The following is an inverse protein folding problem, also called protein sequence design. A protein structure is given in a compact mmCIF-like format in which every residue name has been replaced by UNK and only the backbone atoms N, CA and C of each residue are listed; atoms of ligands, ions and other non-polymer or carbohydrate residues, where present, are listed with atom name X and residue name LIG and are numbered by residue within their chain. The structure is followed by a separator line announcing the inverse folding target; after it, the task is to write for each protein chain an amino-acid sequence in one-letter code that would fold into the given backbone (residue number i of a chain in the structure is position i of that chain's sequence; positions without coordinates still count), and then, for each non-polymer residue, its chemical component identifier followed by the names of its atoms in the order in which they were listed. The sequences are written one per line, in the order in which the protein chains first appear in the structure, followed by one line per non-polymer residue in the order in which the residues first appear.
data_IF_517631809040
#
_entry.id   IF_517631809040
#
_cell.length_a   1.000
_cell.length_b   1.000
_cell.length_c   1.000
_cell.angle_alpha   90.00
_cell.angle_beta   90.00
_cell.angle_gamma   90.00
#
_symmetry.space_group_name_H-M   'P 1'
#
loop_
_entity.id
_entity.type
_entity.pdbx_description
1 polymer ?
#
# COMPACT_ATOMS: atom_id res chain seq x y z
N UNK A 1 -0.18 -30.19 -6.06
CA UNK A 1 0.99 -29.08 -5.87
C UNK A 1 1.38 -29.12 -4.54
N UNK A 2 2.66 -29.19 -4.07
CA UNK A 2 2.85 -28.75 -3.32
C UNK A 2 3.36 -27.24 -3.46
N UNK A 3 2.99 -26.56 -2.00
CA UNK A 3 3.53 -24.83 -2.16
C UNK A 3 4.55 -24.87 -1.17
N UNK A 4 5.23 -24.21 -1.52
CA UNK A 4 6.16 -23.83 -0.85
C UNK A 4 6.68 -22.15 -0.37
N UNK A 5 6.60 -21.46 1.23
CA UNK A 5 6.29 -20.84 1.64
C UNK A 5 7.00 -20.22 2.50
N UNK A 6 7.91 -19.06 3.17
CA UNK A 6 8.12 -18.49 3.70
C UNK A 6 7.01 -18.87 5.44
N UNK A 7 8.05 -19.27 6.50
CA UNK A 7 7.17 -19.20 7.93
C UNK A 7 7.38 -17.94 8.44
N UNK A 8 5.83 -17.44 7.98
CA UNK A 8 5.63 -16.28 8.92
C UNK A 8 4.19 -16.39 10.06
N UNK A 9 4.48 -17.73 10.64
CA UNK A 9 3.73 -18.22 12.03
C UNK A 9 4.49 -17.83 12.70
N UNK A 10 5.53 -17.83 13.10
CA UNK A 10 6.63 -17.37 14.09
C UNK A 10 7.81 -15.80 14.51
N UNK A 11 6.76 -14.64 13.38
CA UNK A 11 7.13 -13.91 13.62
C UNK A 11 7.04 -12.92 14.84
N UNK A 12 8.27 -12.17 16.06
CA UNK A 12 7.69 -11.01 17.29
C UNK A 12 7.21 -10.40 16.44
N UNK A 13 5.76 -10.10 15.97
CA UNK A 13 4.84 -8.73 15.22
C UNK A 13 3.96 -8.00 16.36
N UNK A 14 4.31 -8.78 18.02
CA UNK A 14 3.34 -7.83 19.26
C UNK A 14 3.78 -5.93 18.72
N UNK A 15 2.92 -5.63 18.95
CA UNK A 15 2.63 -4.21 18.55
C UNK A 15 2.40 -3.46 17.62
N UNK A 16 3.24 -4.16 16.49
CA UNK A 16 3.12 -3.87 14.96
C UNK A 16 1.57 -3.69 14.27
N UNK A 17 1.09 -2.51 14.49
CA UNK A 17 0.01 -2.19 13.78
C UNK A 17 0.50 -1.72 12.01
N UNK A 18 0.51 -2.72 11.32
CA UNK A 18 0.75 -2.25 10.03
C UNK A 18 -0.07 -3.31 8.94
N UNK A 19 -0.70 -2.82 7.97
CA UNK A 19 -0.80 -3.24 6.78
C UNK A 19 -0.49 -4.55 6.41
N UNK A 20 1.14 -4.31 5.84
CA UNK A 20 1.76 -5.78 5.29
C UNK A 20 1.94 -6.74 6.21
N UNK A 21 1.81 -6.26 7.73
CA UNK A 21 2.44 -7.67 8.18
C UNK A 21 0.86 -8.41 8.57
N UNK A 22 -0.15 -7.62 8.91
CA UNK A 22 -1.26 -8.40 8.43
C UNK A 22 -2.05 -9.25 7.95
N UNK A 23 -1.48 -8.68 7.15
CA UNK A 23 -1.20 -9.42 5.57
C UNK A 23 -0.46 -11.04 5.19
N UNK A 24 0.40 -10.54 5.93
CA UNK A 24 1.52 -11.99 5.65
C UNK A 24 0.98 -12.85 7.03
N UNK A 25 0.32 -12.28 7.50
CA UNK A 25 -0.30 -13.58 8.39
C UNK A 25 -1.58 -14.23 8.58
N UNK A 26 -2.32 -13.16 7.42
CA UNK A 26 -3.61 -13.65 6.69
C UNK A 26 -3.33 -14.82 5.89
N UNK A 27 -1.94 -14.55 5.09
CA UNK A 27 -1.85 -15.70 4.12
C UNK A 27 -1.17 -16.81 4.69
N UNK A 28 -0.53 -16.57 5.61
CA UNK A 28 0.29 -17.63 6.45
C UNK A 28 -0.68 -18.61 7.26
N UNK A 29 -1.96 -17.82 7.41
CA UNK A 29 -3.08 -18.82 8.25
C UNK A 29 -4.02 -19.59 7.19
N UNK A 30 -3.93 -18.88 6.03
CA UNK A 30 -4.22 -19.31 4.68
C UNK A 30 -4.01 -20.85 3.92
N UNK A 31 -2.45 -20.43 4.45
CA UNK A 31 -1.67 -21.64 3.50
C UNK A 31 -1.48 -22.73 4.76
N UNK A 32 -1.44 -22.63 6.18
CA UNK A 32 -1.76 -23.47 7.30
C UNK A 32 -2.38 -24.13 6.75
N UNK A 33 -3.80 -23.81 6.36
CA UNK A 33 -5.11 -24.45 6.00
C UNK A 33 -5.13 -25.52 4.88
N UNK A 34 -4.44 -24.96 3.95
CA UNK A 34 -3.96 -25.89 2.79
C UNK A 34 -3.28 -27.31 2.75
N UNK A 35 -3.52 -27.96 2.15
CA UNK A 35 -3.05 -29.22 2.42
C UNK A 35 -1.64 -30.13 1.86
N UNK A 36 -1.13 -29.03 1.26
CA UNK A 36 0.26 -29.18 1.19
C UNK A 36 0.88 -28.32 1.06
N UNK A 37 1.96 -27.66 2.42
CA UNK A 37 2.51 -26.80 2.36
C UNK A 37 3.79 -27.39 2.64
N UNK A 38 5.13 -26.81 2.14
CA UNK A 38 6.72 -26.73 2.51
C UNK A 38 6.88 -25.09 3.03
N UNK A 39 7.04 -25.19 4.37
CA UNK A 39 7.39 -24.21 5.23
C UNK A 39 8.99 -24.22 5.32
N UNK A 40 9.42 -22.74 4.99
CA UNK A 40 11.15 -22.60 4.82
C UNK A 40 11.29 -21.42 5.67
N UNK A 41 12.62 -21.05 6.06
CA UNK A 41 12.81 -19.62 6.19
C UNK A 41 13.91 -19.41 5.48
N UNK A 42 13.66 -17.81 4.81
CA UNK A 42 14.28 -16.84 3.70
C UNK A 42 15.68 -16.77 4.11
N UNK A 43 15.90 -16.35 5.29
CA UNK A 43 17.13 -15.81 5.92
C UNK A 43 18.52 -17.11 5.91
N UNK A 44 18.12 -18.72 5.52
CA UNK A 44 18.79 -19.38 5.20
C UNK A 44 19.50 -19.46 4.07
N UNK A 45 19.08 -18.86 3.44
CA UNK A 45 19.50 -18.43 1.58
C UNK A 45 19.35 -19.63 0.53
N UNK A 46 19.84 -19.74 -0.11
CA UNK A 46 19.69 -20.84 -1.07
C UNK A 46 18.95 -22.17 -0.97
N UNK A 47 19.53 -22.72 0.05
CA UNK A 47 18.81 -24.21 0.92
C UNK A 47 17.26 -23.58 1.16
N UNK A 48 16.69 -22.91 1.29
CA UNK A 48 15.74 -22.30 1.60
C UNK A 48 14.36 -22.79 0.42
N UNK A 49 15.01 -22.73 -0.82
CA UNK A 49 14.24 -23.24 -2.26
C UNK A 49 14.67 -24.87 -2.63
N UNK A 50 15.55 -25.19 -1.94
CA UNK A 50 16.22 -26.53 -2.66
C UNK A 50 15.63 -27.42 -2.49
N UNK A 51 14.54 -27.69 -1.69
CA UNK A 51 13.83 -28.64 -1.80
C UNK A 51 12.53 -28.73 -2.53
N UNK A 52 12.57 -27.41 -3.28
CA UNK A 52 11.33 -27.57 -4.56
C UNK A 52 11.51 -28.57 -5.52
N UNK A 53 10.31 -29.34 -5.95
CA UNK A 53 10.61 -30.57 -6.77
C UNK A 53 10.19 -29.80 -7.95
N UNK A 54 10.10 -30.14 -9.74
CA UNK A 54 10.01 -29.39 -10.38
C UNK A 54 8.21 -29.67 -10.46
N UNK A 55 7.56 -28.83 -10.66
CA UNK A 55 6.29 -28.67 -10.89
C UNK A 55 5.63 -28.69 -9.58
N UNK A 56 6.23 -27.79 -9.14
CA UNK A 56 5.90 -27.50 -7.42
C UNK A 56 6.02 -25.74 -7.51
N UNK A 57 5.14 -25.01 -6.71
CA UNK A 57 5.46 -23.59 -6.50
C UNK A 57 6.16 -22.78 -5.59
N UNK A 58 6.66 -22.25 -5.42
CA UNK A 58 7.32 -21.07 -4.34
C UNK A 58 6.64 -19.98 -4.55
N UNK A 59 5.68 -19.26 -3.68
CA UNK A 59 5.67 -18.40 -3.04
C UNK A 59 6.24 -17.56 -2.22
N UNK A 60 6.47 -16.47 -3.15
CA UNK A 60 7.62 -15.24 -2.46
C UNK A 60 6.95 -14.48 -2.17
N UNK A 61 5.84 -13.99 -1.02
CA UNK A 61 5.29 -13.17 -0.45
C UNK A 61 5.45 -12.55 0.53
N UNK A 62 6.97 -12.33 0.80
CA UNK A 62 8.17 -12.24 1.68
C UNK A 62 8.63 -10.78 1.77
N UNK A 63 8.08 -9.64 2.39
CA UNK A 63 8.44 -8.19 1.50
C UNK A 63 8.76 -7.94 0.32
N UNK A 64 9.52 -7.41 -0.19
CA UNK A 64 10.38 -6.95 -1.49
C UNK A 64 11.40 -8.24 -1.73
N UNK A 65 11.32 -9.19 -1.45
CA UNK A 65 12.74 -9.73 -1.40
C UNK A 65 12.54 -11.40 -2.51
N UNK A 66 11.38 -11.13 -3.77
CA UNK A 66 11.30 -12.14 -4.40
C UNK A 66 12.09 -12.90 -5.42
N UNK A 67 13.18 -11.59 -5.89
CA UNK A 67 14.08 -11.42 -6.42
C UNK A 67 15.36 -12.51 -6.19
N UNK A 68 15.40 -12.70 -5.03
CA UNK A 68 15.92 -14.00 -4.43
C UNK A 68 15.63 -15.54 -4.37
N UNK A 69 14.36 -15.43 -4.64
CA UNK A 69 13.86 -16.85 -5.03
C UNK A 69 14.12 -17.43 -6.36
N UNK A 70 14.16 -16.59 -6.85
CA UNK A 70 14.66 -16.61 -8.55
C UNK A 70 15.91 -16.77 -8.70
N UNK A 71 16.83 -15.95 -8.30
CA UNK A 71 18.26 -16.06 -7.94
C UNK A 71 18.77 -17.33 -7.51
N UNK A 72 18.52 -17.61 -6.28
CA UNK A 72 18.60 -19.22 -5.69
C UNK A 72 18.07 -20.52 -6.59
N UNK A 73 16.53 -19.90 -7.40
CA UNK A 73 15.87 -21.00 -8.40
C UNK A 73 17.18 -20.89 -9.33
N UNK A 74 17.89 -20.38 -9.88
CA UNK A 74 19.22 -20.58 -11.01
C UNK A 74 20.45 -21.55 -10.53
N UNK A 75 20.98 -21.05 -8.91
CA UNK A 75 21.92 -21.77 -8.14
C UNK A 75 21.86 -22.98 -7.87
N UNK A 76 20.59 -23.14 -7.60
CA UNK A 76 20.16 -24.60 -7.17
C UNK A 76 19.70 -25.51 -8.51
N UNK A 77 19.42 -24.58 -9.88
CA UNK A 77 18.64 -25.48 -11.04
C UNK A 77 17.82 -25.83 -10.44
N UNK A 78 16.75 -25.64 -10.19
CA UNK A 78 15.45 -25.34 -9.60
C UNK A 78 14.67 -25.78 -10.81
N UNK A 79 13.57 -26.06 -10.77
CA UNK A 79 12.40 -26.40 -11.84
C UNK A 79 11.07 -26.36 -11.47
N UNK A 80 10.88 -25.23 -10.47
CA UNK A 80 9.70 -25.02 -9.56
C UNK A 80 9.16 -23.68 -10.19
N UNK A 81 7.91 -23.11 -10.64
CA UNK A 81 7.14 -22.45 -10.73
C UNK A 81 7.19 -21.10 -9.49
N UNK A 82 7.29 -19.53 -9.91
CA UNK A 82 7.72 -18.72 -8.86
C UNK A 82 6.61 -17.76 -8.93
N UNK A 83 5.76 -17.60 -7.62
CA UNK A 83 4.28 -16.26 -7.49
C UNK A 83 4.80 -15.67 -6.51
N UNK A 84 5.25 -14.51 -7.09
CA UNK A 84 5.64 -13.38 -6.11
C UNK A 84 4.42 -12.43 -6.21
N UNK A 85 4.52 -11.46 -5.23
CA UNK A 85 3.33 -10.14 -5.08
C UNK A 85 4.28 -8.72 -5.43
N UNK A 86 3.47 -8.04 -4.86
CA UNK A 86 4.29 -6.71 -4.66
C UNK A 86 2.86 -5.52 -3.81
N UNK A 87 3.26 -5.79 -3.06
CA UNK A 87 2.34 -4.52 -2.14
C UNK A 87 1.92 -3.70 -1.82
N UNK A 88 2.66 -2.72 -2.39
CA UNK A 88 2.83 -1.36 -2.71
C UNK A 88 3.63 -0.84 -4.37
N UNK A 89 3.66 0.50 -4.82
CA UNK A 89 3.97 1.15 -5.57
C UNK A 89 4.57 2.02 -4.97
N UNK A 90 5.29 3.13 -5.78
CA UNK A 90 6.08 4.30 -5.76
C UNK A 90 6.78 3.92 -4.80
N UNK A 91 7.05 2.73 -4.37
CA UNK A 91 8.71 2.41 -3.11
C UNK A 91 9.62 1.81 -3.62
N UNK A 92 10.85 1.97 -3.29
CA UNK A 92 11.88 1.57 -4.04
C UNK A 92 12.02 0.36 -3.52
N UNK A 93 11.78 -0.31 -2.78
CA UNK A 93 11.81 -2.01 -2.49
C UNK A 93 11.18 -2.44 -3.63
N UNK A 94 9.85 -2.20 -3.32
CA UNK A 94 9.10 -3.58 -5.33
C UNK A 94 9.53 -2.61 -6.02
N UNK A 95 9.97 -1.81 -6.09
CA UNK A 95 10.08 -1.32 -7.81
C UNK A 95 11.32 -2.09 -8.11
N UNK A 96 12.81 -1.74 -6.96
CA UNK A 96 14.05 -2.28 -7.17
C UNK A 96 14.10 -4.26 -6.97
N UNK A 97 12.88 -4.68 -6.40
CA UNK A 97 12.62 -6.21 -6.80
C UNK A 97 12.05 -6.62 -7.76
N UNK A 98 11.40 -5.88 -9.13
CA UNK A 98 10.84 -6.38 -10.18
C UNK A 98 11.74 -6.31 -10.95
N UNK A 99 12.71 -4.76 -11.12
CA UNK A 99 13.86 -4.64 -11.68
C UNK A 99 14.70 -5.78 -11.49
N UNK A 100 15.27 -6.27 -10.47
CA UNK A 100 16.36 -7.47 -10.06
C UNK A 100 15.68 -9.06 -10.61
N UNK A 101 13.81 -9.19 -10.38
CA UNK A 101 13.27 -10.40 -11.04
C UNK A 101 13.47 -9.97 -12.36
N UNK A 102 13.16 -8.92 -13.13
CA UNK A 102 13.74 -9.11 -14.68
C UNK A 102 14.53 -9.78 -15.12
N UNK A 103 15.71 -10.09 -15.46
CA UNK A 103 16.12 -11.08 -16.33
C UNK A 103 16.54 -12.67 -15.51
N UNK A 104 15.34 -12.86 -14.66
CA UNK A 104 15.44 -13.96 -14.30
C UNK A 104 13.95 -14.92 -14.32
N UNK A 105 13.21 -14.39 -15.02
CA UNK A 105 11.70 -14.96 -15.31
C UNK A 105 11.71 -15.81 -16.18
N UNK A 106 10.99 -16.77 -16.05
CA UNK A 106 11.01 -17.92 -16.66
C UNK A 106 9.06 -18.17 -17.36
N UNK A 107 8.71 -18.87 -18.11
CA UNK A 107 7.15 -18.85 -18.54
C UNK A 107 6.77 -19.74 -17.32
N UNK A 108 5.08 -19.23 -17.02
CA UNK A 108 4.74 -19.66 -15.77
C UNK A 108 4.95 -18.82 -14.24
N UNK A 109 6.20 -18.48 -14.51
CA UNK A 109 6.05 -17.27 -13.21
C UNK A 109 5.29 -15.81 -13.52
N UNK A 110 4.43 -15.97 -12.06
CA UNK A 110 3.41 -14.67 -11.96
C UNK A 110 3.38 -13.88 -11.04
N UNK A 111 3.24 -12.42 -11.02
CA UNK A 111 3.30 -11.42 -10.13
C UNK A 111 1.47 -11.10 -9.76
N UNK A 112 1.54 -11.33 -8.41
CA UNK A 112 0.44 -10.82 -7.82
C UNK A 112 0.03 -8.85 -7.55
N UNK A 113 -1.06 -8.50 -7.25
CA UNK A 113 -1.24 -6.92 -7.12
C UNK A 113 -2.66 -7.15 -6.32
N UNK A 114 -2.39 -5.80 -5.73
CA UNK A 114 -3.56 -5.65 -4.45
C UNK A 114 -4.65 -4.76 -5.21
N UNK A 115 -4.58 -4.17 -6.52
CA UNK A 115 -5.55 -3.57 -7.38
C UNK A 115 -5.18 -3.75 -8.93
N UNK A 116 -5.83 -3.76 -9.67
CA UNK A 116 -5.63 -3.51 -11.35
C UNK A 116 -5.10 -2.49 -11.31
N UNK A 117 -5.37 -0.95 -10.67
CA UNK A 117 -4.74 0.05 -10.79
C UNK A 117 -3.36 0.18 -10.60
N UNK A 118 -2.43 -0.96 -9.39
CA UNK A 118 -1.23 -0.96 -9.09
C UNK A 118 -0.89 -1.84 -10.36
N UNK A 119 -1.66 -3.12 -10.65
CA UNK A 119 -0.92 -3.90 -11.72
C UNK A 119 -0.64 -3.17 -13.44
N UNK A 120 -1.81 -2.41 -13.58
CA UNK A 120 -1.53 -1.32 -14.75
C UNK A 120 -0.06 -0.34 -14.99
N UNK A 121 -0.09 0.00 -13.20
CA UNK A 121 1.32 0.99 -13.05
C UNK A 121 2.68 0.40 -13.40
N UNK A 122 2.75 -0.91 -12.81
CA UNK A 122 3.74 -1.95 -12.94
C UNK A 122 3.92 -2.11 -14.70
N UNK A 123 2.97 -2.58 -15.20
CA UNK A 123 2.90 -2.64 -16.45
C UNK A 123 3.33 -1.56 -17.47
N UNK A 124 2.82 -0.86 -16.95
CA UNK A 124 3.47 0.97 -17.87
C UNK A 124 5.15 0.79 -17.90
N UNK A 125 5.32 0.87 -16.76
CA UNK A 125 6.82 1.36 -16.16
C UNK A 125 7.90 -0.25 -16.87
N UNK A 126 7.23 -1.27 -16.04
CA UNK A 126 8.17 -2.36 -16.45
C UNK A 126 7.87 -3.19 -17.53
N UNK A 127 8.80 -3.39 -18.66
CA UNK A 127 8.54 -4.55 -19.80
C UNK A 127 8.38 -5.90 -19.17
N UNK A 128 9.01 -6.15 -18.39
CA UNK A 128 9.25 -7.25 -17.21
C UNK A 128 7.35 -8.24 -16.76
N UNK A 129 6.88 -7.08 -16.27
CA UNK A 129 5.40 -7.21 -15.88
C UNK A 129 4.35 -7.05 -17.43
N UNK A 130 3.71 -8.43 -17.32
CA UNK A 130 3.00 -8.34 -18.71
C UNK A 130 1.63 -8.34 -18.32
N UNK A 131 0.71 -8.53 -19.26
CA UNK A 131 -0.71 -8.97 -18.93
C UNK A 131 -1.07 -10.13 -19.06
N UNK A 132 0.22 -11.28 -19.27
CA UNK A 132 0.23 -12.76 -19.33
C UNK A 132 0.70 -13.44 -17.62
N UNK A 133 1.86 -12.52 -17.27
CA UNK A 133 2.25 -12.89 -15.75
C UNK A 133 2.12 -12.21 -15.12
N UNK A 134 0.61 -10.98 -14.90
CA UNK A 134 0.05 -10.65 -13.63
C UNK A 134 -1.53 -10.85 -13.47
N UNK A 135 -1.51 -11.16 -12.17
CA UNK A 135 -3.04 -11.04 -12.11
C UNK A 135 -3.28 -10.02 -10.26
N UNK A 136 -4.56 -9.72 -10.59
CA UNK A 136 -4.91 -9.38 -9.27
C UNK A 136 -5.34 -10.18 -8.61
N UNK A 137 -5.35 -10.81 -7.39
CA UNK A 137 -5.53 -11.64 -6.94
C UNK A 137 -5.33 -11.71 -5.20
N UNK A 138 -5.20 -10.11 -4.59
CA UNK A 138 -4.79 -9.73 -3.14
C UNK A 138 -5.39 -8.29 -3.10
N UNK A 139 -5.89 -7.95 -1.69
CA UNK A 139 -5.91 -9.14 -0.86
C UNK A 139 -6.96 -10.01 -0.46
N UNK A 140 -6.80 -10.71 0.72
CA UNK A 140 -7.72 -12.05 0.86
C UNK A 140 -8.71 -11.50 2.14
N UNK A 141 -9.93 -11.31 1.62
CA UNK A 141 -10.64 -10.68 2.34
C UNK A 141 -11.87 -11.72 3.14
N UNK A 142 -11.71 -12.45 2.55
CA UNK A 142 -12.91 -13.96 3.13
C UNK A 142 -13.35 -13.81 4.83
N UNK A 143 -12.24 -12.96 5.45
CA UNK A 143 -12.51 -12.73 7.00
C UNK A 143 -12.77 -11.47 7.44
N UNK A 144 -12.92 -10.47 6.59
CA UNK A 144 -13.59 -9.28 7.01
C UNK A 144 -15.26 -10.06 7.50
N UNK A 145 -15.84 -8.95 8.44
CA UNK A 145 -17.41 -9.23 9.21
C UNK A 145 -18.13 -8.85 7.50
N UNK A 146 -19.45 -9.53 7.72
CA UNK A 146 -20.31 -9.07 6.44
C UNK A 146 -21.49 -8.70 7.58
N UNK A 147 -21.37 -7.36 7.99
CA UNK A 147 -22.63 -6.44 8.75
C UNK A 147 -23.40 -5.55 7.67
N UNK A 148 -24.59 -5.76 7.87
CA UNK A 148 -25.72 -4.94 7.37
C UNK A 148 -25.15 -3.66 6.94
N UNK A 149 -25.63 -3.04 5.91
CA UNK A 149 -25.14 -1.54 5.21
C UNK A 149 -25.81 -0.79 6.38
N UNK A 150 -24.90 0.16 6.60
CA UNK A 150 -25.61 1.07 7.62
C UNK A 150 -26.59 2.26 6.91
N UNK A 151 -27.34 3.00 7.91
CA UNK A 151 -28.64 4.09 7.36
C UNK A 151 -27.50 5.14 7.37
N UNK A 152 -27.93 5.71 6.00
CA UNK A 152 -27.54 6.97 6.09
C UNK A 152 -28.22 8.16 6.60
N UNK A 153 -28.03 9.27 7.79
CA UNK A 153 -28.71 9.66 7.94
C UNK A 153 -29.20 11.02 7.35
N UNK A 154 -30.24 11.18 7.23
CA UNK A 154 -31.40 12.33 6.33
C UNK A 154 -30.18 13.92 6.71
N UNK A 155 -30.61 14.45 5.63
CA UNK A 155 -29.60 16.18 6.24
C UNK A 155 -30.49 16.67 7.39
N UNK A 156 -31.04 16.58 7.88
CA UNK A 156 -31.86 16.79 9.45
C UNK A 156 -31.40 16.00 10.90
N UNK A 157 -30.86 14.82 10.28
CA UNK A 157 -30.05 14.51 11.07
C UNK A 157 -28.32 14.62 11.74
N UNK A 158 -28.27 14.46 12.64
CA UNK A 158 -26.98 14.23 13.56
C UNK A 158 -25.77 13.21 12.20
N UNK A 159 -24.90 13.64 11.87
CA UNK A 159 -24.14 13.45 11.20
C UNK A 159 -22.26 12.75 11.76
N UNK A 160 -22.03 11.86 11.90
CA UNK A 160 -20.51 11.35 12.81
C UNK A 160 -19.83 11.20 11.52
N UNK A 161 -19.03 11.79 11.36
CA UNK A 161 -17.46 11.25 10.19
C UNK A 161 -16.88 10.95 11.04
N UNK A 162 -16.07 9.78 10.38
CA UNK A 162 -14.86 8.71 10.82
C UNK A 162 -13.52 8.97 9.91
N UNK A 163 -12.37 9.16 10.73
CA UNK A 163 -11.27 9.08 9.92
C UNK A 163 -10.18 8.24 10.52
N UNK A 164 -9.69 7.09 9.78
CA UNK A 164 -8.93 5.93 10.14
C UNK A 164 -7.41 5.50 9.35
N UNK A 165 -6.32 5.93 9.82
CA UNK A 165 -5.68 6.16 8.66
C UNK A 165 -4.03 6.76 9.65
N UNK A 166 -2.76 6.87 9.68
CA UNK A 166 -1.56 7.34 9.84
C UNK A 166 -2.29 8.84 9.66
N UNK A 167 -1.98 10.01 10.60
CA UNK A 167 -2.16 11.18 10.23
C UNK A 167 -1.06 11.81 9.63
N UNK A 168 -1.42 12.26 7.89
CA UNK A 168 -0.41 12.63 7.80
C UNK A 168 -0.85 13.39 6.40
N UNK A 169 0.57 13.88 5.91
CA UNK A 169 -0.03 14.89 4.45
C UNK A 169 0.12 14.11 3.63
N UNK A 170 0.37 13.06 3.78
CA UNK A 170 0.56 11.42 2.11
C UNK A 170 -1.28 11.31 2.37
N UNK A 171 -2.12 11.44 3.53
CA UNK A 171 -3.54 10.80 3.53
C UNK A 171 -3.96 11.97 3.82
N UNK A 172 -3.80 13.65 3.58
CA UNK A 172 -4.83 14.28 3.34
C UNK A 172 -5.32 14.84 4.25
N UNK A 173 -4.95 14.00 6.02
CA UNK A 173 -5.16 14.82 7.09
C UNK A 173 -5.55 16.04 7.48
N UNK A 174 -4.99 17.09 6.86
CA UNK A 174 -5.23 18.38 7.07
C UNK A 174 -6.86 18.92 6.15
N UNK A 175 -7.10 18.35 5.41
CA UNK A 175 -8.56 18.32 4.50
C UNK A 175 -9.30 17.93 5.26
N UNK A 176 -9.54 17.00 5.74
CA UNK A 176 -10.16 16.25 6.96
C UNK A 176 -10.76 17.18 7.66
N UNK A 177 -9.08 17.61 8.60
CA UNK A 177 -10.26 18.76 9.48
C UNK A 177 -10.57 20.07 9.17
N UNK A 178 -10.06 20.51 7.70
CA UNK A 178 -10.69 21.46 7.36
C UNK A 178 -12.02 21.40 7.21
N UNK A 179 -12.61 20.26 6.31
CA UNK A 179 -13.91 19.67 6.10
C UNK A 179 -14.96 19.76 6.84
N UNK A 180 -14.27 18.89 8.28
CA UNK A 180 -15.17 18.84 9.16
C UNK A 180 -15.43 19.98 10.15
N UNK A 181 -14.89 20.72 9.90
CA UNK A 181 -15.17 22.51 10.50
C UNK A 181 -15.75 23.33 9.64
N UNK A 182 -15.85 23.01 8.46
CA UNK A 182 -16.85 23.46 7.65
C UNK A 182 -17.97 23.21 7.76
N UNK A 183 -18.16 21.84 7.65
CA UNK A 183 -19.64 20.99 7.79
C UNK A 183 -19.72 21.66 9.27
N UNK A 184 -19.40 21.50 10.46
CA UNK A 184 -19.46 21.85 12.23
C UNK A 184 -20.25 23.57 12.10
N UNK A 185 -19.52 24.14 11.37
CA UNK A 185 -19.58 25.66 11.55
C UNK A 185 -21.29 25.87 10.92
N UNK A 186 -21.64 24.67 9.77
CA UNK A 186 -22.69 25.16 8.98
C UNK A 186 -23.83 24.27 9.41
N UNK A 187 -23.28 23.36 10.36
CA UNK A 187 -24.39 22.61 10.96
C UNK A 187 -23.94 22.39 12.70
N UNK A 188 -24.26 23.67 13.38
CA UNK A 188 -23.99 23.49 14.78
C UNK A 188 -24.21 22.61 15.65
N UNK A 189 -23.17 21.76 16.36
CA UNK A 189 -23.91 20.69 17.35
C UNK A 189 -23.97 19.35 16.37
N UNK A 190 -24.50 19.18 15.16
CA UNK A 190 -25.05 18.17 14.35
C UNK A 190 -24.20 17.44 13.80
N UNK A 191 -22.59 17.73 13.69
CA UNK A 191 -21.36 17.16 13.06
C UNK A 191 -20.59 16.73 14.47
N UNK A 192 -19.65 15.18 14.45
CA UNK A 192 -18.65 15.01 14.97
C UNK A 192 -17.60 14.22 13.76
N UNK A 193 -16.45 14.37 14.81
CA UNK A 193 -15.47 13.63 14.07
C UNK A 193 -14.86 12.68 14.89
N UNK A 194 -14.69 11.35 14.64
CA UNK A 194 -14.03 10.43 15.05
C UNK A 194 -12.35 10.07 14.53
N UNK A 195 -11.33 10.13 14.80
CA UNK A 195 -10.17 10.41 14.41
C UNK A 195 -9.55 8.68 14.69
N UNK A 196 -8.97 7.79 14.20
CA UNK A 196 -8.18 7.00 14.94
C UNK A 196 -6.71 6.94 14.24
N UNK A 197 -5.62 6.48 14.69
CA UNK A 197 -4.55 6.07 13.70
C UNK A 197 -3.00 6.88 14.72
N UNK A 198 -1.70 6.89 14.19
CA UNK A 198 -0.47 7.70 14.39
C UNK A 198 0.01 8.67 13.86
N UNK A 199 -0.15 9.93 14.66
CA UNK A 199 0.63 11.42 14.01
C UNK A 199 1.88 11.17 13.35
N UNK A 200 2.30 11.13 11.84
CA UNK A 200 3.00 11.23 11.50
C UNK A 200 4.12 12.64 11.45
N UNK A 201 3.36 13.63 13.04
CA UNK A 201 3.87 15.13 12.93
C UNK A 201 3.56 15.27 14.07
N UNK A 202 4.26 16.34 14.76
CA UNK A 202 3.73 17.03 15.99
C UNK A 202 2.27 17.58 16.06
N UNK A 203 2.13 18.60 14.54
CA UNK A 203 1.22 19.26 14.37
C UNK A 203 -0.70 18.42 14.55
N UNK A 204 -0.35 16.48 14.38
CA UNK A 204 -1.75 16.55 14.90
C UNK A 204 -1.43 15.48 15.93
N UNK A 205 -0.66 15.64 16.39
CA UNK A 205 -1.06 15.56 18.20
C UNK A 205 -2.27 15.72 18.79
N UNK A 206 -2.92 15.44 19.40
CA UNK A 206 -4.29 15.74 19.68
C UNK A 206 -4.60 16.79 20.28
N UNK A 207 -3.89 17.66 20.89
CA UNK A 207 -3.82 18.80 21.62
C UNK A 207 -3.27 19.62 20.46
N UNK A 208 -2.43 19.51 19.63
CA UNK A 208 -2.47 20.41 18.29
C UNK A 208 -3.79 20.69 17.54
N UNK A 209 -4.46 19.26 16.98
CA UNK A 209 -5.50 19.45 16.62
C UNK A 209 -6.86 20.09 17.15
N UNK A 210 -6.73 19.77 18.67
CA UNK A 210 -8.24 20.63 19.13
C UNK A 210 -7.96 21.90 19.50
N UNK A 211 -6.05 22.52 19.31
CA UNK A 211 -6.05 23.82 19.14
C UNK A 211 -6.77 24.46 18.10
N UNK A 212 -6.20 23.62 16.56
CA UNK A 212 -6.20 24.20 15.51
C UNK A 212 -7.92 24.63 15.05
N UNK A 213 -8.75 23.45 15.58
CA UNK A 213 -9.95 23.22 15.12
C UNK A 213 -10.85 24.20 16.05
N UNK A 214 -10.29 24.87 17.53
CA UNK A 214 -11.17 25.26 18.31
C UNK A 214 -10.98 27.13 17.73
N UNK A 215 -9.61 27.27 17.39
CA UNK A 215 -9.66 28.19 16.46
C UNK A 215 -10.33 28.42 15.14
N UNK A 216 -10.78 27.48 14.90
CA UNK A 216 -12.11 27.47 13.56
C UNK A 216 -13.31 27.15 14.24
N UNK A 217 -13.35 27.93 15.27
CA UNK A 217 -14.77 27.60 16.14
C UNK A 217 -15.72 26.18 16.40
N UNK A 218 -14.89 25.32 16.31
CA UNK A 218 -15.48 23.72 16.53
C UNK A 218 -15.27 23.84 18.36
N UNK A 219 -15.97 23.06 18.50
CA UNK A 219 -15.97 22.48 20.21
C UNK A 219 -15.54 21.23 20.48
N UNK A 220 -14.76 21.52 21.30
CA UNK A 220 -13.71 20.50 22.01
C UNK A 220 -14.22 18.84 21.93
N UNK A 221 -15.60 18.93 22.39
CA UNK A 221 -17.01 17.84 22.86
C UNK A 221 -16.61 17.36 21.15
N UNK A 222 -16.91 17.57 20.21
CA UNK A 222 -17.29 17.50 18.56
C UNK A 222 -16.58 16.58 17.64
N UNK A 223 -15.02 16.82 18.38
CA UNK A 223 -13.87 16.01 17.88
C UNK A 223 -13.31 14.80 18.78
N UNK A 224 -13.17 14.01 18.51
CA UNK A 224 -12.44 12.32 19.55
C UNK A 224 -10.86 12.06 18.79
N UNK A 225 -10.30 11.90 19.23
CA UNK A 225 -8.94 11.49 18.67
C UNK A 225 -8.73 9.81 19.74
N UNK A 226 -9.00 8.63 18.97
CA UNK A 226 -8.31 7.30 19.93
C UNK A 226 -7.00 7.26 19.83
N UNK A 227 -6.15 7.88 18.69
CA UNK A 227 -4.92 6.97 19.02
C UNK A 227 -5.08 5.88 17.90
N UNK A 228 -3.98 4.87 17.85
CA UNK A 228 -3.87 3.72 17.14
C UNK A 228 -4.21 2.34 18.27
N UNK A 229 -5.40 1.83 16.93
CA UNK A 229 -6.42 1.13 17.36
C UNK A 229 -5.92 -0.39 17.02
N UNK A 230 -5.76 -1.68 17.86
CA UNK A 230 -6.14 -2.67 17.52
C UNK A 230 -7.45 -3.52 16.57
N UNK A 231 -6.76 -4.60 15.81
CA UNK A 231 -8.40 -5.26 15.46
C UNK A 231 -9.35 -5.57 16.23
N UNK A 232 -9.37 -6.04 17.23
CA UNK A 232 -10.43 -5.70 17.85
C UNK A 232 -11.19 -4.74 18.29
N UNK A 233 -10.56 -3.85 18.40
CA UNK A 233 -11.39 -2.07 18.46
C UNK A 233 -12.27 -1.47 17.27
N UNK A 234 -11.91 -1.84 15.94
CA UNK A 234 -12.53 -1.81 15.01
C UNK A 234 -13.86 -1.66 14.82
N UNK A 235 -14.17 -2.74 15.41
CA UNK A 235 -16.35 -2.90 15.14
C UNK A 235 -16.05 -1.81 16.12
N UNK A 236 -16.14 -1.61 17.52
CA UNK A 236 -16.47 -0.48 18.50
C UNK A 236 -15.89 0.87 17.73
N UNK A 237 -14.98 1.22 16.69
CA UNK A 237 -14.72 2.80 16.00
C UNK A 237 -16.17 2.65 15.12
N UNK A 238 -16.20 1.54 14.17
CA UNK A 238 -17.18 1.75 12.77
C UNK A 238 -18.62 1.97 13.11
N UNK A 239 -19.10 1.24 14.53
CA UNK A 239 -20.28 1.39 14.91
C UNK A 239 -20.66 2.87 15.57
N UNK A 240 -19.78 3.72 15.81
CA UNK A 240 -19.55 4.91 16.01
C UNK A 240 -19.58 6.37 14.93
N UNK A 241 -19.59 5.77 13.92
CA UNK A 241 -19.62 6.53 12.19
C UNK A 241 -20.57 6.39 11.45
N UNK A 242 -20.91 7.55 10.92
CA UNK A 242 -22.12 6.88 9.98
C UNK A 242 -21.34 7.04 8.33
N UNK A 243 -20.44 7.58 8.07
CA UNK A 243 -19.41 8.21 6.95
C UNK A 243 -17.41 8.04 7.15
N UNK A 244 -17.07 6.92 6.38
CA UNK A 244 -16.05 7.38 6.54
C UNK A 244 -15.49 8.20 5.36
N UNK A 245 -14.26 9.04 5.91
CA UNK A 245 -13.13 9.45 5.16
C UNK A 245 -12.23 9.03 4.34
N UNK A 246 -11.67 8.73 3.30
CA UNK A 246 -10.48 8.28 2.61
C UNK A 246 -9.79 9.52 1.51
N UNK A 247 -9.65 10.99 2.09
CA UNK A 247 -9.06 11.51 0.72
C UNK A 247 -7.36 10.79 -0.05
N UNK A 248 -6.81 9.87 0.82
CA UNK A 248 -5.24 9.97 0.65
C UNK A 248 -5.24 10.07 -0.75
N UNK A 249 -4.22 10.42 -1.12
CA UNK A 249 -3.27 10.65 -2.20
C UNK A 249 -1.62 10.34 -2.01
N UNK A 250 -1.87 9.17 -1.10
CA UNK A 250 -0.13 8.97 -0.81
C UNK A 250 0.52 8.06 -1.98
N UNK A 251 1.14 8.03 -2.17
CA UNK A 251 2.47 7.62 -3.31
C UNK A 251 1.97 5.95 -3.20
N UNK A 252 1.97 5.58 -2.15
CA UNK A 252 2.21 4.16 -1.45
C UNK A 252 0.72 3.58 -1.18
N UNK A 253 -0.55 4.20 -1.89
CA UNK A 253 -1.93 3.84 -1.49
C UNK A 253 -2.08 2.94 -2.55
N UNK A 254 -2.22 1.51 -3.02
CA UNK A 254 -2.30 0.32 -3.40
C UNK A 254 -3.28 -0.77 -2.99
N UNK A 255 -4.41 -0.24 -2.09
CA UNK A 255 -5.45 -1.22 -1.71
C UNK A 255 -6.53 -0.07 -1.11
N UNK A 256 -6.40 0.73 0.01
CA UNK A 256 -7.06 1.28 1.03
C UNK A 256 -7.82 0.52 1.64
N UNK A 257 -6.98 -0.56 2.22
CA UNK A 257 -7.75 -1.71 2.83
C UNK A 257 -8.80 -1.24 4.27
N UNK A 258 -8.79 0.32 4.46
CA UNK A 258 -9.38 0.66 5.68
C UNK A 258 -10.98 0.92 5.34
N UNK A 259 -10.70 1.19 3.67
CA UNK A 259 -11.82 1.70 2.66
C UNK A 259 -13.18 0.13 2.86
N UNK A 260 -12.26 -1.37 2.47
CA UNK A 260 -12.74 -2.49 2.97
C UNK A 260 -13.69 -3.00 4.28
N UNK A 261 -12.70 -2.49 5.34
CA UNK A 261 -12.67 -2.91 6.25
C UNK A 261 -14.03 -1.39 6.75
N UNK A 262 -14.44 -0.72 6.33
CA UNK A 262 -15.73 0.15 6.78
C UNK A 262 -16.54 -0.20 5.99
N UNK A 263 -16.68 -0.69 4.69
CA UNK A 263 -17.41 -1.42 3.93
C UNK A 263 -18.07 -2.64 4.25
N UNK A 264 -16.78 -3.69 4.60
CA UNK A 264 -17.56 -4.64 5.99
C UNK A 264 -18.10 -4.32 6.71
N UNK A 265 -18.03 -3.17 7.65
CA UNK A 265 -18.81 -2.93 8.67
C UNK A 265 -20.13 -2.02 8.40
N UNK A 266 -20.80 -1.93 6.79
CA UNK A 266 -21.98 -1.44 6.50
C UNK A 266 -21.30 -0.10 6.56
N UNK A 267 -20.51 0.49 6.49
CA UNK A 267 -20.21 1.87 6.68
C UNK A 267 -19.68 2.69 5.23
N UNK A 268 -20.12 3.44 5.09
CA UNK A 268 -19.38 4.32 3.37
C UNK A 268 -18.71 4.77 3.61
N UNK A 269 -17.83 5.07 2.63
CA UNK A 269 -16.79 5.75 2.68
C UNK A 269 -16.72 6.70 1.28
N UNK A 270 -16.45 8.10 1.62
CA UNK A 270 -15.63 8.77 0.49
C UNK A 270 -14.49 9.25 0.41
N UNK A 271 -14.09 8.26 -0.72
CA UNK A 271 -12.85 8.85 -1.46
C UNK A 271 -12.06 9.68 -2.20
N UNK A 272 -10.61 9.84 -2.08
CA UNK A 272 -10.00 10.45 -3.26
C UNK A 272 -10.15 10.27 -4.61
N UNK A 273 -10.40 10.66 -5.43
CA UNK A 273 -11.25 9.99 -7.05
C UNK A 273 -9.55 9.67 -8.12
N UNK A 274 -8.79 9.01 -7.26
CA UNK A 274 -7.49 8.09 -7.90
C UNK A 274 -6.66 7.30 -7.12
N UNK A 275 -6.14 6.42 -7.55
CA UNK A 275 -5.88 5.00 -7.24
C UNK A 275 -6.69 3.97 -6.39
N UNK A 276 -6.46 3.14 -5.72
CA UNK A 276 -7.12 2.57 -5.27
C UNK A 276 -8.85 2.45 -4.77
N UNK A 277 -8.82 3.67 -4.66
CA UNK A 277 -10.45 4.12 -4.50
C UNK A 277 -11.40 4.14 -5.44
N UNK A 278 -10.83 4.52 -6.59
CA UNK A 278 -11.97 4.14 -8.20
C UNK A 278 -11.97 3.09 -8.50
N UNK A 279 -11.45 1.52 -8.11
CA UNK A 279 -11.27 0.67 -8.05
C UNK A 279 -12.63 -0.37 -7.65
N UNK A 280 -12.46 -0.20 -5.83
CA UNK A 280 -13.22 0.15 -4.23
C UNK A 280 -14.26 0.59 -4.54
N UNK A 281 -14.50 1.89 -4.66
CA UNK A 281 -15.78 2.38 -4.40
C UNK A 281 -16.82 3.06 -5.60
N UNK A 282 -17.98 3.46 -5.74
CA UNK A 282 -19.03 3.60 -6.48
C UNK A 282 -18.46 5.09 -7.23
N UNK A 283 -18.99 5.19 -7.98
CA UNK A 283 -18.31 6.94 -8.54
C UNK A 283 -18.99 8.22 -7.59
N UNK A 284 -20.38 7.99 -7.28
CA UNK A 284 -20.53 9.03 -6.40
C UNK A 284 -20.09 9.13 -5.65
N UNK A 285 -19.42 8.25 -4.88
CA UNK A 285 -18.34 8.02 -3.31
C UNK A 285 -16.90 8.21 -3.73
N UNK A 286 -16.71 8.80 -4.71
CA UNK A 286 -15.40 9.62 -4.98
C UNK A 286 -15.46 11.11 -5.03
N UNK A 287 -14.36 11.45 -4.86
CA UNK A 287 -14.31 12.93 -4.35
C UNK A 287 -13.31 13.71 -5.27
N UNK A 288 -13.69 14.66 -6.28
CA UNK A 288 -12.79 15.19 -7.19
C UNK A 288 -11.21 15.15 -6.71
N UNK A 289 -10.24 15.28 -7.37
CA UNK A 289 -8.71 15.39 -6.56
C UNK A 289 -8.31 16.18 -8.14
N UNK A 290 -7.30 17.21 -7.24
CA UNK A 290 -6.13 17.65 -7.91
C UNK A 290 -4.96 17.21 -7.82
N UNK A 291 -3.99 16.30 -8.92
CA UNK A 291 -3.16 15.80 -8.08
C UNK A 291 -1.83 17.18 -8.86
N UNK A 292 -0.89 16.95 -8.07
CA UNK A 292 0.16 17.58 -8.15
C UNK A 292 1.51 17.40 -8.93
N UNK A 293 1.09 18.16 -10.49
CA UNK A 293 2.26 17.93 -11.46
C UNK A 293 3.27 18.73 -11.72
N UNK A 294 3.48 19.29 -10.35
CA UNK A 294 4.63 20.48 -10.39
C UNK A 294 5.97 20.36 -9.37
N UNK A 295 5.78 19.10 -8.96
CA UNK A 295 6.56 18.17 -8.15
C UNK A 295 7.34 17.25 -8.27
N UNK A 296 8.99 16.92 -8.32
CA UNK A 296 9.69 15.78 -8.37
C UNK A 296 9.36 15.23 -7.41
N UNK A 297 8.86 13.43 -7.32
CA UNK A 297 8.74 13.01 -6.65
C UNK A 297 9.82 12.02 -6.11
N UNK A 298 10.04 11.38 -4.83
CA UNK A 298 11.38 10.67 -4.58
C UNK A 298 10.62 8.91 -4.05
N UNK A 299 10.86 7.48 -4.82
CA UNK A 299 10.25 6.66 -4.24
C UNK A 299 10.95 6.15 -2.77
N UNK A 300 12.18 6.84 -1.76
CA UNK A 300 12.73 6.96 -0.78
C UNK A 300 11.14 7.33 0.25
N UNK A 301 10.39 8.05 0.16
CA UNK A 301 9.49 8.81 0.68
C UNK A 301 7.84 8.40 0.27
N UNK A 302 6.90 8.56 1.52
CA UNK A 302 5.62 8.71 1.27
C UNK A 302 5.20 10.18 0.57
N UNK A 303 4.87 9.85 -0.60
CA UNK A 303 4.72 11.40 -1.03
C UNK A 303 2.82 11.87 -1.17
N UNK A 304 2.77 13.00 -0.87
CA UNK A 304 0.94 13.68 -1.17
C UNK A 304 0.93 13.81 -2.75
N UNK A 305 0.22 12.80 -3.52
CA UNK A 305 0.36 13.25 -5.23
C UNK A 305 -0.78 14.07 -5.27
N UNK A 306 -1.80 14.62 -4.36
CA UNK A 306 -2.59 15.83 -4.70
C UNK A 306 -3.66 16.02 -3.49
N UNK A 307 -4.84 16.65 -3.73
CA UNK A 307 -5.37 17.15 -2.92
C UNK A 307 -6.65 16.70 -3.21
N UNK A 308 -8.08 16.87 -2.56
CA UNK A 308 -9.51 16.42 -2.78
C UNK A 308 -10.25 17.88 -2.96
N UNK A 309 -11.30 18.21 -3.36
CA UNK A 309 -12.18 19.19 -3.58
C UNK A 309 -12.43 19.18 -2.30
N UNK A 310 -12.27 19.91 -1.61
CA UNK A 310 -13.04 20.52 0.17
C UNK A 310 -14.10 20.75 -0.33
N UNK A 311 -14.74 21.70 -1.73
CA UNK A 311 -16.03 22.48 -1.68
C UNK A 311 -16.90 21.02 -2.00
N UNK A 312 -16.43 20.23 -3.18
CA UNK A 312 -17.24 19.10 -3.26
C UNK A 312 -17.68 18.18 -2.31
N UNK A 313 -16.18 17.62 -1.00
CA UNK A 313 -16.75 16.96 -0.42
C UNK A 313 -17.69 17.73 0.78
N UNK A 314 -17.53 18.80 0.86
CA UNK A 314 -18.10 19.89 1.84
C UNK A 314 -19.71 19.17 1.19
N UNK A 315 -20.09 20.03 -0.22
CA UNK A 315 -21.71 19.47 -0.60
C UNK A 315 -22.03 18.18 -0.24
N UNK A 316 -21.20 16.96 -0.70
CA UNK A 316 -21.42 15.66 -0.14
C UNK A 316 -21.53 15.14 1.00
N UNK A 317 -21.36 15.34 1.82
CA UNK A 317 -21.37 15.67 3.33
C UNK A 317 -22.55 16.07 4.04
N UNK A 318 -22.83 17.65 3.44
CA UNK A 318 -23.60 18.97 4.09
C UNK A 318 -25.32 17.65 3.01
N UNK A 319 -25.33 17.42 1.99
CA UNK A 319 -26.25 16.43 1.29
C UNK A 319 -26.59 15.45 1.56
N UNK A 320 -26.06 14.80 2.45
CA UNK A 320 -25.73 13.12 1.98
C UNK A 320 -25.88 12.51 0.96
N UNK A 321 -24.89 13.28 -0.12
CA UNK A 321 -25.05 12.53 -1.76
C UNK A 321 -23.63 11.82 -1.90
N UNK A 322 -24.04 10.41 -1.49
CA UNK A 322 -23.40 9.41 -1.06
C UNK A 322 -24.01 7.92 -1.42
N UNK A 323 -23.04 7.05 -1.82
CA UNK A 323 -24.11 5.90 -1.46
C UNK A 323 -23.96 4.99 -0.26
N UNK A 324 -24.85 4.13 0.08
CA UNK A 324 -24.53 3.20 1.12
C UNK A 324 -23.60 2.09 0.69
N UNK A 325 -22.19 1.74 1.82
CA UNK A 325 -21.48 0.52 1.70
C UNK A 325 -21.67 -0.47 0.73
N UNK A 326 -20.80 -0.45 -0.02
CA UNK A 326 -20.73 -1.53 -1.35
C UNK A 326 -19.41 -1.72 -1.87
N UNK A 327 -19.06 -2.89 -1.93
CA UNK A 327 -17.82 -2.97 -2.76
C UNK A 327 -17.93 -3.13 -3.82
N UNK A 328 -17.65 -2.75 -4.94
CA UNK A 328 -17.83 -2.93 -6.68
C UNK A 328 -17.45 -4.24 -7.31
N UNK A 329 -16.19 -4.76 -6.72
CA UNK A 329 -15.87 -6.15 -6.62
C UNK A 329 -15.30 -6.93 -5.66
N UNK A 330 -15.69 -7.74 -5.42
CA UNK A 330 -15.46 -8.50 -4.50
C UNK A 330 -14.01 -9.80 -4.96
N UNK A 331 -14.70 -10.24 -6.04
CA UNK A 331 -14.27 -11.79 -6.51
C UNK A 331 -12.70 -11.40 -6.41
N UNK A 332 -11.55 -10.59 -6.92
CA UNK A 332 -10.23 -10.48 -7.04
C UNK A 332 -9.54 -10.94 -5.57
N UNK A 333 -10.70 -10.47 -4.37
CA UNK A 333 -9.96 -10.47 -3.11
C UNK A 333 -10.34 -11.33 -2.44
N UNK A 334 -10.97 -12.42 -2.83
CA UNK A 334 -11.47 -14.06 -1.97
C UNK A 334 -10.15 -14.81 -1.97
N UNK A 335 -10.08 -15.58 -0.87
CA UNK A 335 -9.07 -16.77 -0.53
C UNK A 335 -8.91 -17.85 -1.87
N UNK A 336 -10.34 -18.30 -2.40
CA UNK A 336 -10.25 -18.57 -3.83
C UNK A 336 -9.43 -18.40 -4.84
N UNK A 337 -9.02 -17.13 -5.18
CA UNK A 337 -8.75 -16.53 -6.42
C UNK A 337 -7.43 -16.79 -6.12
N UNK A 338 -6.70 -16.32 -4.58
CA UNK A 338 -5.63 -16.38 -4.76
C UNK A 338 -5.04 -17.62 -4.81
N UNK A 339 -5.68 -18.45 -4.27
CA UNK A 339 -5.30 -20.11 -4.31
C UNK A 339 -5.48 -20.54 -6.01
N UNK A 340 -6.02 -19.93 -6.35
CA UNK A 340 -6.16 -20.21 -7.99
C UNK A 340 -5.12 -19.74 -8.63
N UNK A 341 -4.56 -18.14 -8.44
CA UNK A 341 -3.04 -17.97 -9.11
C UNK A 341 -2.17 -18.85 -8.30
N UNK A 342 -2.13 -19.08 -7.31
CA UNK A 342 -1.09 -20.45 -6.78
C UNK A 342 -1.04 -21.58 -7.44
N UNK A 343 -2.01 -22.38 -8.32
CA UNK A 343 -2.50 -23.75 -8.60
C UNK A 343 -2.16 -23.32 -10.02
N UNK A 344 -1.83 -21.97 -11.11
CA UNK A 344 -1.51 -21.44 -11.98
C UNK A 344 -2.67 -21.33 -13.10
N UNK A 345 -3.98 -21.42 -12.47
CA UNK A 345 -5.15 -21.16 -13.19
C UNK A 345 -5.34 -19.99 -13.41
N UNK A 346 -5.45 -19.42 -14.52
CA UNK A 346 -5.70 -18.32 -15.18
C UNK A 346 -6.68 -17.39 -14.21
N UNK A 347 -6.43 -16.30 -13.82
CA UNK A 347 -7.34 -15.27 -13.69
C UNK A 347 -6.90 -14.35 -13.84
N UNK A 348 -8.21 -14.56 -15.20
CA UNK A 348 -8.20 -12.83 -15.92
C UNK A 348 -9.58 -12.00 -15.52
N UNK A 349 -9.43 -10.80 -15.06
CA UNK A 349 -10.43 -10.24 -14.71
C UNK A 349 -10.87 -8.71 -15.11
N UNK A 350 -11.79 -8.23 -15.88
CA UNK A 350 -11.82 -6.65 -16.51
C UNK A 350 -12.16 -6.15 -14.79
N UNK A 351 -11.25 -5.32 -14.56
CA UNK A 351 -11.13 -4.39 -13.22
C UNK A 351 -11.37 -3.04 -13.40
N UNK A 352 -12.35 -1.86 -13.36
CA UNK A 352 -12.46 -0.98 -12.82
C UNK A 352 -11.23 0.05 -12.72
N UNK A 353 -10.32 0.65 -12.87
CA UNK A 353 -9.39 1.31 -11.92
C UNK A 353 -8.65 2.67 -12.55
N UNK A 354 -7.77 3.07 -11.89
CA UNK A 354 -7.43 4.57 -11.85
C UNK A 354 -6.83 4.40 -13.20
N UNK A 355 -7.36 5.02 -14.48
CA UNK A 355 -6.46 5.01 -15.60
C UNK A 355 -5.72 6.74 -15.51
N UNK A 356 -6.16 7.85 -14.48
CA UNK A 356 -5.78 8.81 -14.81
C UNK A 356 -4.09 9.10 -13.75
N UNK A 357 -3.89 8.32 -13.18
CA UNK A 357 -2.56 8.68 -12.56
C UNK A 357 -1.64 7.70 -13.38
N UNK A 358 -2.24 6.36 -13.42
CA UNK A 358 -1.15 5.68 -14.38
C UNK A 358 -0.68 5.82 -15.34
N UNK A 359 -1.59 6.34 -16.47
CA UNK A 359 -1.03 7.17 -17.64
C UNK A 359 -0.44 8.37 -17.57
N UNK A 360 -0.39 9.38 -16.95
CA UNK A 360 0.24 10.15 -16.15
C UNK A 360 1.85 10.33 -15.50
N UNK A 361 1.82 9.20 -14.79
CA UNK A 361 2.98 8.91 -14.20
C UNK A 361 4.31 8.79 -15.35
N UNK A 362 5.29 9.25 -14.31
CA UNK A 362 6.38 9.39 -15.48
C UNK A 362 7.23 8.77 -14.12
N UNK A 363 8.15 7.77 -14.64
CA UNK A 363 9.95 7.28 -14.03
C UNK A 363 10.76 7.37 -14.81
N UNK A 364 11.47 7.57 -14.41
CA UNK A 364 13.02 7.84 -15.37
C UNK A 364 13.45 6.07 -15.10
N UNK A 365 13.77 5.50 -16.19
CA UNK A 365 14.66 4.22 -16.13
C UNK A 365 16.01 4.30 -15.46
N UNK A 366 16.21 3.48 -14.51
CA UNK A 366 17.77 3.32 -13.95
C UNK A 366 18.75 2.99 -15.30
N UNK A 367 19.56 4.16 -15.34
CA UNK A 367 20.43 3.84 -16.37
C UNK A 367 22.08 3.16 -15.44
N UNK A 368 22.96 2.80 -16.41
CA UNK A 368 24.05 2.43 -16.14
C UNK A 368 24.34 1.20 -15.11
N UNK A 369 23.12 0.43 -14.85
CA UNK A 369 23.26 -0.90 -13.68
C UNK A 369 23.60 -1.90 -14.34
N UNK A 370 24.93 -2.60 -13.90
CA UNK A 370 25.06 -3.82 -14.20
C UNK A 370 24.31 -4.81 -12.91
N UNK A 371 22.96 -5.17 -13.64
CA UNK A 371 22.50 -6.61 -12.62
C UNK A 371 22.69 -7.33 -11.63
N UNK A 372 23.53 -7.99 -12.87
CA UNK A 372 24.22 -9.26 -12.33
C UNK A 372 25.04 -8.67 -11.27
N UNK A 373 25.50 -7.75 -11.26
CA UNK A 373 26.15 -7.36 -10.13
C UNK A 373 25.10 -6.87 -9.40
N UNK A 374 24.41 -6.15 -9.32
CA UNK A 374 23.36 -5.69 -8.71
C UNK A 374 22.77 -6.76 -7.46
N UNK A 375 22.39 -8.34 -8.29
CA UNK A 375 21.78 -9.51 -7.52
C UNK A 375 22.72 -9.99 -6.68
N UNK A 376 23.52 -10.11 -7.70
CA UNK A 376 24.97 -10.80 -6.72
C UNK A 376 25.13 -9.94 -5.19
N UNK A 377 24.82 -8.22 -5.07
CA UNK A 377 25.87 -7.70 -4.14
C UNK A 377 24.58 -7.67 -3.37
N UNK A 378 23.66 -7.60 -3.63
CA UNK A 378 21.81 -8.25 -3.20
C UNK A 378 22.01 -8.79 -2.39
N UNK A 379 21.91 -10.08 -3.21
CA UNK A 379 22.00 -11.19 -2.16
C UNK A 379 23.06 -11.55 -0.51
N UNK A 380 24.51 -10.94 -1.33
CA UNK A 380 25.60 -11.22 0.06
C UNK A 380 25.00 -10.42 1.00
N UNK A 381 24.62 -8.92 0.68
CA UNK A 381 23.69 -7.87 1.59
C UNK A 381 22.88 -8.42 2.67
N UNK A 382 21.86 -9.38 1.67
CA UNK A 382 20.86 -10.04 2.61
C UNK A 382 21.76 -10.56 4.08
N UNK A 383 22.15 -12.11 3.06
CA UNK A 383 22.54 -12.83 4.19
C UNK A 383 23.18 -12.19 5.15
N UNK A 384 24.44 -11.45 4.92
CA UNK A 384 24.77 -10.78 6.11
C UNK A 384 24.11 -10.20 6.94
N UNK A 385 23.15 -9.28 6.35
CA UNK A 385 22.51 -8.49 7.62
C UNK A 385 21.60 -9.66 7.76
N UNK A 386 20.90 -10.62 7.41
CA UNK A 386 19.64 -11.76 8.18
C UNK A 386 20.93 -12.63 9.25
N UNK A 387 21.94 -12.79 8.70
CA UNK A 387 23.23 -13.97 9.79
C UNK A 387 24.06 -12.83 10.76
N UNK A 388 23.63 -12.06 10.95
CA UNK A 388 24.55 -10.94 12.21
C UNK A 388 26.00 -10.97 11.86
N UNK A 389 26.49 -10.90 10.05
CA UNK A 389 27.71 -10.08 9.82
C UNK A 389 27.89 -8.81 9.53
N UNK A 390 28.28 -8.31 10.20
CA UNK A 390 28.15 -6.87 10.03
C UNK A 390 29.12 -5.83 9.77
N UNK A 391 30.71 -6.43 10.08
CA UNK A 391 32.24 -6.04 9.48
C UNK A 391 31.85 -5.69 7.65
N UNK A 392 31.24 -6.22 6.83
CA UNK A 392 31.36 -5.86 6.04
C UNK A 392 30.60 -4.85 5.50
N UNK A 393 29.08 -5.03 5.82
CA UNK A 393 28.07 -4.08 5.79
C UNK A 393 28.85 -2.62 6.45
N UNK A 394 28.90 -2.37 7.39
CA UNK A 394 29.73 -1.65 8.29
C UNK A 394 30.61 -0.93 7.39
N UNK A 395 31.24 -1.76 6.77
CA UNK A 395 32.75 -0.72 5.92
C UNK A 395 31.97 -0.37 4.87
N UNK A 396 30.79 -1.38 4.64
CA UNK A 396 30.06 -0.38 2.84
C UNK A 396 29.28 0.61 3.09
N UNK A 397 29.03 1.11 4.23
CA UNK A 397 27.87 2.05 4.90
C UNK A 397 29.35 3.35 5.05
N UNK A 398 30.48 2.75 5.54
CA UNK A 398 31.10 3.69 5.96
C UNK A 398 31.97 4.26 4.71
N UNK A 399 32.13 3.73 3.61
CA UNK A 399 32.43 3.89 2.31
C UNK A 399 31.37 4.91 1.37
N UNK A 400 30.25 5.45 2.32
CA UNK A 400 29.38 6.07 1.63
C UNK A 400 30.17 7.85 1.88
N UNK A 401 29.52 8.12 0.15
CA UNK A 401 29.97 9.73 0.45
C UNK A 401 30.17 10.64 1.48
N UNK A 402 30.46 11.51 1.65
CA UNK A 402 30.41 12.40 3.41
C UNK A 402 28.92 12.83 3.32
N UNK A 403 28.44 13.45 2.26
CA UNK A 403 27.25 14.01 2.11
C UNK A 403 26.25 13.02 2.59
N UNK A 404 25.81 11.95 2.30
CA UNK A 404 25.02 10.81 3.64
C UNK A 404 25.18 11.04 4.89
N UNK A 405 26.40 11.87 5.81
CA UNK A 405 26.22 11.83 6.68
C UNK A 405 25.53 11.85 8.10
N UNK A 406 23.83 12.01 7.54
CA UNK A 406 23.00 11.52 8.70
C UNK A 406 22.29 10.07 8.18
N UNK A 407 22.49 9.84 6.79
CA UNK A 407 21.40 8.34 6.25
C UNK A 407 22.99 7.50 6.81
N UNK A 408 23.84 7.74 7.11
CA UNK A 408 25.59 6.65 7.47
C UNK A 408 24.92 6.07 9.22
N UNK A 409 24.60 7.05 9.56
CA UNK A 409 24.25 7.25 10.82
C UNK A 409 23.05 6.12 11.41
N UNK A 410 22.00 6.34 10.73
CA UNK A 410 20.83 5.60 10.33
C UNK A 410 20.99 3.96 9.97
N UNK A 411 21.80 4.00 9.07
CA UNK A 411 21.88 2.65 7.97
C UNK A 411 23.26 1.86 9.16
N UNK A 412 23.85 2.59 10.00
CA UNK A 412 24.49 2.20 11.33
C UNK A 412 23.62 1.29 11.91
N UNK A 413 22.59 2.05 13.30
CA UNK A 413 22.19 1.84 13.76
C UNK A 413 21.43 0.63 13.27
N UNK A 414 20.43 0.41 12.44
CA UNK A 414 19.97 -0.09 11.86
C UNK A 414 20.99 -1.79 11.75
N UNK A 415 22.02 -1.37 11.32
CA UNK A 415 22.81 -2.71 11.05
C UNK A 415 23.16 -3.06 13.00
N UNK A 416 23.36 -2.58 13.60
CA UNK A 416 24.12 -2.77 15.08
C UNK A 416 22.87 -3.02 15.70
N UNK A 417 21.84 -2.19 15.97
CA UNK A 417 20.71 -2.05 17.29
C UNK A 417 19.18 -2.57 16.33
N UNK A 418 19.42 -2.73 15.02
CA UNK A 418 18.00 -3.35 14.81
C UNK A 418 17.65 -4.65 14.41
N UNK A 419 16.53 -4.95 14.78
CA UNK A 419 15.57 -6.26 15.32
C UNK A 419 15.68 -7.10 14.25
N UNK A 420 15.81 -6.82 12.82
CA UNK A 420 16.21 -7.61 11.68
C UNK A 420 15.15 -8.57 11.38
N UNK A 421 13.99 -8.22 11.90
CA UNK A 421 12.44 -9.29 11.65
C UNK A 421 12.25 -8.90 10.20
N UNK A 422 12.04 -10.21 9.59
CA UNK A 422 11.50 -9.94 7.89
C UNK A 422 10.25 -9.37 7.79
N UNK A 423 9.60 -10.09 9.00
CA UNK A 423 8.28 -9.24 8.84
C UNK A 423 8.13 -7.84 8.76
N UNK A 424 8.76 -7.14 9.31
CA UNK A 424 9.36 -5.23 9.34
C UNK A 424 10.30 -5.50 8.08
N UNK A 425 9.95 -5.72 6.81
CA UNK A 425 10.24 -5.43 5.91
C UNK A 425 11.33 -3.92 5.30
N UNK A 426 10.95 -3.08 6.07
CA UNK A 426 11.53 -1.78 6.04
C UNK A 426 12.49 -0.98 6.27
N UNK A 427 13.04 -1.92 6.80
CA UNK A 427 14.39 -2.33 7.56
C UNK A 427 15.73 -2.37 5.93
N UNK A 428 15.85 -3.76 5.63
CA UNK A 428 16.88 -4.00 4.46
C UNK A 428 16.66 -3.09 3.36
N UNK A 429 15.35 -2.87 2.68
CA UNK A 429 15.48 -1.79 1.59
C UNK A 429 16.28 -0.22 1.51
N UNK A 430 16.37 -0.56 2.86
CA UNK A 430 17.15 1.28 3.17
C UNK A 430 18.61 0.70 2.69
N UNK A 431 19.23 -0.29 2.88
CA UNK A 431 20.13 -0.84 2.76
C UNK A 431 20.39 -1.10 1.49
N UNK A 432 19.76 -1.36 1.09
CA UNK A 432 19.52 -1.86 -0.91
C UNK A 432 19.63 -0.49 -1.61
N UNK A 433 18.61 0.44 -1.00
CA UNK A 433 18.66 1.99 -2.03
C UNK A 433 20.30 2.13 -1.43
N UNK A 434 20.57 2.42 -0.43
CA UNK A 434 22.11 2.83 -0.01
C UNK A 434 23.58 2.34 -1.08
N UNK A 435 23.06 1.09 -1.06
CA UNK A 435 24.46 0.07 -1.73
C UNK A 435 24.28 -0.49 -2.51
N UNK A 436 23.06 -0.57 -3.65
CA UNK A 436 23.24 -1.09 -4.62
C UNK A 436 22.34 -0.38 -5.70
N UNK A 437 21.03 -0.16 -5.26
CA UNK A 437 19.78 0.73 -6.01
C UNK A 437 18.87 1.66 -5.61
N UNK A 438 19.59 3.11 -5.80
CA UNK A 438 19.15 3.80 -5.52
C UNK A 438 17.50 3.87 -5.92
N UNK A 439 16.87 4.82 -4.81
CA UNK A 439 15.58 5.27 -5.11
C UNK A 439 15.63 6.03 -6.83
N UNK A 440 14.16 5.62 -7.26
CA UNK A 440 13.89 6.34 -8.09
C UNK A 440 13.46 7.78 -7.93
N UNK A 441 13.39 8.77 -8.54
CA UNK A 441 12.28 9.96 -8.46
C UNK A 441 11.28 9.81 -10.00
N UNK A 442 9.79 10.17 -9.18
CA UNK A 442 9.08 10.16 -10.53
C UNK A 442 8.08 11.27 -10.38
N UNK A 443 7.84 11.72 -11.03
CA UNK A 443 6.71 13.11 -11.67
C UNK A 443 4.84 12.64 -12.21
N UNK A 444 4.14 13.70 -12.25
CA UNK A 444 3.18 13.29 -12.72
C UNK A 444 3.25 14.74 -13.89
N UNK A 445 2.43 13.92 -15.57
CA UNK A 445 2.35 14.95 -16.38
C UNK A 445 0.93 15.58 -15.88
N UNK A 446 0.68 17.23 -16.83
CA UNK A 446 -0.08 17.61 -16.78
C UNK A 446 -1.18 17.02 -17.76
N UNK A 447 -2.39 17.70 -17.04
CA UNK A 447 -3.68 16.68 -18.24
C UNK A 447 -3.72 17.59 -19.21
N UNK A 448 -3.97 17.44 -20.80
CA UNK A 448 -4.11 17.90 -21.93
C UNK A 448 -5.36 18.37 -22.19
N UNK A 449 -4.97 20.40 -22.38
CA UNK A 449 -6.15 20.87 -22.08
C UNK A 449 -6.90 20.56 -23.19
N UNK A 450 -7.85 20.08 -22.48
CA UNK A 450 -9.10 19.72 -23.12
C UNK A 450 -9.53 21.23 -24.02
N UNK A 451 -9.18 21.08 -25.36
CA UNK A 451 -9.95 22.10 -26.30
C UNK A 451 -11.17 21.99 -26.70
N UNK A 452 -12.16 21.97 -25.97
CA UNK A 452 -13.41 22.10 -26.36
C UNK A 452 -14.16 22.81 -25.54
N UNK A 453 -14.21 24.11 -25.93
CA UNK A 453 -15.39 24.94 -26.12
C UNK A 453 -14.58 26.48 -26.10
N UNK A 454 -14.26 26.62 -27.55
CA UNK A 454 -14.45 28.19 -28.18
C UNK A 454 -15.21 28.03 -29.92
N UNK A 455 -16.48 27.61 -29.79
CA UNK A 455 -17.01 27.39 -31.10
C UNK A 455 -18.13 27.51 -30.66
N UNK A 456 -19.13 28.51 -30.73
CA UNK A 456 -20.01 29.27 -30.38
C UNK A 456 -20.25 30.39 -30.05
N UNK A 457 -19.51 32.33 -30.38
CA UNK A 457 -20.03 33.41 -29.83
C UNK A 457 -19.48 33.89 -31.25
N UNK A 458 -20.33 33.75 -32.20
CA UNK A 458 -19.89 34.86 -33.95
C UNK A 458 -20.49 33.97 -34.62
N UNK A 459 -22.21 34.16 -34.69
CA UNK A 459 -22.91 35.03 -35.60
C UNK A 459 -24.13 35.17 -35.08
#
# INVERSE_FOLDING_TARGET
MRLHAHDYRAPDTSGIVDGAILMHREVAELLAGHRSVAWHDLTRGAESVASAAPGEVVYAGAGPYAFLHHLWRERTKGRFRIVREVHTALWSGYWAQEELCAPLLRPGDLVLFPTEYTRRLFIRHLASVTEDNSAVAYPMLDRLPRLPRARIPTPDEPLRIGYLGALSLAKNFDQVLSVFARCHRASPGRVSLLCAGKPNHPRWETDAVLAELGRQGVEPDAVRMLGVLGQTELAGFFSQIDVLLFPSTASRETLGRVVLEALAHGIPVLGADIGPAVELLPARNLVPTVLDTGTAFSMSRVEALGRVDEDALVDKLRARDFEPADVIAESPYQDRTFLRALSGEAVRQEIAHDARLTDRLTVERRKGVDLDRALARSEQIFTDFFRHRDDGLLSAVDALPEEAGQDRRELRRLITEGSRNLADYRAFPRLLDALVLPPLDYGLTPEPVSTTHRKDMTA
#
